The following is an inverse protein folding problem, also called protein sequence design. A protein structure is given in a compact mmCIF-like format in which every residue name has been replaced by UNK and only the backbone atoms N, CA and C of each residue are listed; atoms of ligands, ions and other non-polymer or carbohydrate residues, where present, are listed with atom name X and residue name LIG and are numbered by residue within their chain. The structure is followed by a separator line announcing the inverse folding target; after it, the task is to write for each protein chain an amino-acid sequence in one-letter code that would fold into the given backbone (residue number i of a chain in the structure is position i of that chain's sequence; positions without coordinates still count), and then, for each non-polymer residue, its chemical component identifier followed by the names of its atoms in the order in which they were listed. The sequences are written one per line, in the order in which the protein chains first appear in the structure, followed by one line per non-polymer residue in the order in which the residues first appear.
data_IF_449066250003
#
_entry.id   IF_449066250003
#
_cell.length_a   1.000
_cell.length_b   1.000
_cell.length_c   1.000
_cell.angle_alpha   90.00
_cell.angle_beta   90.00
_cell.angle_gamma   90.00
#
_symmetry.space_group_name_H-M   'P 1'
#
loop_
_entity.id
_entity.type
_entity.pdbx_description
1 polymer ?
#
# COMPACT_ATOMS: atom_id res chain seq x y z
N UNK A 1 -22.41 -32.50 2.47
CA UNK A 1 -20.73 -31.80 2.61
C UNK A 1 -19.92 -31.60 1.15
N UNK A 2 -20.24 -30.70 0.90
CA UNK A 2 -19.47 -29.79 -0.46
C UNK A 2 -18.05 -29.50 -0.16
N UNK A 3 -17.27 -29.32 1.32
CA UNK A 3 -16.03 -28.75 1.25
C UNK A 3 -14.86 -30.45 1.06
N UNK A 4 -15.36 -31.11 2.05
CA UNK A 4 -14.23 -32.16 2.37
C UNK A 4 -13.05 -32.34 2.55
N UNK A 5 -12.01 -32.76 1.92
CA UNK A 5 -10.63 -32.35 2.38
C UNK A 5 -10.18 -30.75 2.06
N UNK A 6 -10.67 -30.63 1.20
CA UNK A 6 -10.03 -29.21 0.69
C UNK A 6 -10.39 -27.84 1.77
N UNK A 7 -10.96 -28.19 3.07
CA UNK A 7 -11.07 -27.67 4.55
C UNK A 7 -9.91 -27.50 4.73
N UNK A 8 -8.92 -28.81 4.99
CA UNK A 8 -7.59 -29.05 5.49
C UNK A 8 -6.48 -28.11 4.57
N UNK A 9 -7.21 -27.58 4.10
CA UNK A 9 -5.99 -26.61 2.87
C UNK A 9 -6.43 -25.01 3.29
N UNK A 10 -7.25 -24.93 3.87
CA UNK A 10 -7.44 -23.48 4.74
C UNK A 10 -6.39 -23.19 6.15
N UNK A 11 -6.00 -22.15 5.80
CA UNK A 11 -5.02 -21.91 7.20
C UNK A 11 -5.43 -21.23 8.73
N UNK A 12 -6.34 -22.22 9.24
CA UNK A 12 -6.70 -21.71 9.91
C UNK A 12 -6.16 -21.33 11.15
N UNK A 13 -4.95 -21.96 11.59
CA UNK A 13 -4.14 -21.78 12.82
C UNK A 13 -3.31 -19.86 11.93
N UNK A 14 -3.57 -19.68 10.67
CA UNK A 14 -2.68 -18.67 10.58
C UNK A 14 -3.30 -17.44 11.25
N UNK A 15 -4.92 -17.03 11.53
CA UNK A 15 -5.49 -15.93 11.93
C UNK A 15 -4.88 -15.77 13.42
N UNK A 16 -5.47 -14.76 13.93
CA UNK A 16 -4.71 -14.09 15.32
C UNK A 16 -5.67 -14.94 16.28
N UNK A 17 -5.85 -15.21 17.26
CA UNK A 17 -6.27 -15.98 18.23
C UNK A 17 -8.45 -15.42 18.31
N UNK A 18 -7.97 -13.92 18.42
CA UNK A 18 -9.19 -13.29 18.35
C UNK A 18 -10.26 -13.63 16.89
N UNK A 19 -9.71 -13.29 15.88
CA UNK A 19 -10.51 -14.05 14.88
C UNK A 19 -10.99 -15.48 14.90
N UNK A 20 -10.10 -16.05 15.29
CA UNK A 20 -10.36 -17.77 15.10
C UNK A 20 -11.64 -17.88 16.23
N UNK A 21 -11.22 -17.29 17.48
CA UNK A 21 -12.18 -17.65 18.52
C UNK A 21 -13.95 -16.62 18.26
N UNK A 22 -13.81 -15.40 17.59
CA UNK A 22 -14.70 -14.81 16.97
C UNK A 22 -15.36 -15.17 15.58
N UNK A 23 -14.82 -16.09 15.41
CA UNK A 23 -15.19 -16.69 13.74
C UNK A 23 -15.31 -18.19 13.77
N UNK A 24 -13.89 -19.00 12.67
CA UNK A 24 -13.66 -20.06 12.66
C UNK A 24 -14.22 -21.48 13.72
N UNK A 25 -13.80 -20.91 14.93
CA UNK A 25 -14.20 -21.89 16.19
C UNK A 25 -15.85 -21.61 16.12
N UNK A 26 -16.68 -20.36 16.00
CA UNK A 26 -18.23 -20.79 15.92
C UNK A 26 -19.06 -21.03 14.56
N UNK A 27 -18.34 -21.33 13.54
CA UNK A 27 -18.59 -21.43 12.53
C UNK A 27 -19.24 -23.05 12.12
N UNK A 28 -19.37 -23.86 13.21
CA UNK A 28 -19.20 -24.96 13.25
C UNK A 28 -18.59 -25.62 11.93
N UNK A 29 -17.80 -25.55 11.56
CA UNK A 29 -16.71 -26.19 10.13
C UNK A 29 -15.70 -27.20 10.82
N UNK A 30 -15.31 -27.14 12.19
CA UNK A 30 -14.28 -27.58 12.49
C UNK A 30 -15.26 -28.63 13.75
N UNK A 31 -14.35 -30.10 13.79
CA UNK A 31 -14.93 -31.05 14.70
C UNK A 31 -14.51 -30.02 15.88
N UNK A 32 -14.91 -30.87 17.03
CA UNK A 32 -14.73 -30.37 18.59
C UNK A 32 -13.54 -30.70 19.44
N UNK A 33 -12.52 -31.79 18.41
CA UNK A 33 -10.97 -32.10 18.33
C UNK A 33 -10.30 -30.83 17.79
N UNK A 34 -10.75 -30.65 16.43
CA UNK A 34 -9.96 -29.51 15.99
C UNK A 34 -9.96 -28.51 16.47
N UNK A 35 -11.32 -28.10 17.09
CA UNK A 35 -11.07 -26.83 17.88
C UNK A 35 -10.61 -26.71 18.84
N UNK A 36 -10.30 -27.52 20.01
CA UNK A 36 -9.32 -28.16 21.39
C UNK A 36 -7.96 -27.76 20.41
N UNK A 37 -7.31 -28.85 19.18
CA UNK A 37 -6.63 -28.55 18.84
C UNK A 37 -5.82 -27.02 18.52
N UNK A 38 -6.66 -26.54 17.60
CA UNK A 38 -6.57 -25.35 17.20
C UNK A 38 -6.45 -24.02 18.71
N UNK A 39 -6.86 -24.02 19.52
CA UNK A 39 -7.06 -23.74 20.67
C UNK A 39 -5.67 -24.03 21.70
N UNK A 40 -5.17 -24.99 21.33
CA UNK A 40 -3.65 -25.51 21.71
C UNK A 40 -2.96 -25.16 21.15
N UNK A 41 -2.93 -24.86 19.87
CA UNK A 41 -1.79 -24.13 19.27
C UNK A 41 -1.54 -22.87 19.57
N UNK A 42 -2.76 -21.87 19.53
CA UNK A 42 -2.64 -20.34 19.82
C UNK A 42 -2.24 -20.40 21.25
N UNK A 43 -2.23 -21.02 22.30
CA UNK A 43 -2.05 -20.87 23.61
C UNK A 43 -1.18 -21.49 24.23
N UNK A 44 -1.05 -23.08 23.99
CA UNK A 44 -0.01 -24.43 24.92
C UNK A 44 1.60 -23.51 24.29
N UNK A 45 2.44 -23.76 25.53
CA UNK A 45 3.84 -24.11 25.06
C UNK A 45 4.34 -25.17 24.59
N UNK A 46 3.66 -26.06 24.42
CA UNK A 46 3.34 -27.99 23.91
C UNK A 46 2.60 -27.79 22.67
N UNK A 47 2.92 -27.35 21.31
CA UNK A 47 1.58 -27.01 20.31
C UNK A 47 1.47 -28.66 19.95
N UNK A 48 -0.22 -28.94 19.82
CA UNK A 48 -0.16 -30.08 19.12
C UNK A 48 0.05 -30.02 17.23
N UNK A 49 0.09 -31.21 16.99
CA UNK A 49 0.27 -31.46 15.20
C UNK A 49 -1.12 -31.41 14.17
N UNK A 50 -1.31 -30.10 13.91
CA UNK A 50 -2.74 -30.10 13.09
C UNK A 50 -2.36 -30.19 11.94
N UNK A 51 -3.73 -31.02 11.42
CA UNK A 51 -4.32 -31.54 9.74
C UNK A 51 -4.06 -29.91 9.11
N UNK A 52 -3.98 -29.27 9.12
CA UNK A 52 -3.94 -27.67 9.19
C UNK A 52 -2.66 -26.84 8.87
N UNK A 53 -2.63 -26.23 7.40
CA UNK A 53 -0.77 -25.32 7.27
C UNK A 53 -0.63 -24.40 8.51
N UNK A 54 0.32 -24.31 9.38
CA UNK A 54 0.69 -23.56 10.38
C UNK A 54 1.42 -22.33 10.01
N UNK A 55 2.01 -22.63 8.71
CA UNK A 55 2.94 -21.14 8.10
C UNK A 55 1.87 -20.32 7.37
N UNK A 56 2.16 -19.49 8.06
CA UNK A 56 1.56 -18.09 7.49
C UNK A 56 2.13 -18.18 5.69
N UNK A 57 1.31 -17.89 4.49
CA UNK A 57 1.75 -17.55 3.38
C UNK A 57 2.79 -15.89 3.50
N UNK A 58 3.60 -16.44 2.97
CA UNK A 58 4.88 -15.87 2.07
C UNK A 58 3.81 -14.17 1.23
N UNK A 59 3.32 -13.60 2.05
CA UNK A 59 2.79 -12.09 1.50
C UNK A 59 3.82 -12.11 -0.22
N UNK A 60 3.15 -11.00 -0.92
CA UNK A 60 4.10 -10.46 -1.67
C UNK A 60 4.76 -9.25 -1.03
N UNK A 61 6.08 -8.90 -1.29
CA UNK A 61 6.72 -8.11 -1.30
C UNK A 61 6.20 -6.79 -1.51
N UNK A 62 6.17 -5.31 -0.95
CA UNK A 62 5.58 -4.40 -1.33
C UNK A 62 6.61 -4.19 -2.15
N UNK A 63 6.86 -3.23 -3.35
CA UNK A 63 7.65 -2.49 -4.29
C UNK A 63 7.37 -0.92 -4.19
N UNK A 64 8.33 -0.40 -4.63
CA UNK A 64 8.19 1.60 -4.23
C UNK A 64 8.75 1.59 -5.75
N UNK A 65 7.33 1.90 -6.47
CA UNK A 65 7.50 3.23 -7.85
C UNK A 65 8.05 4.68 -7.24
N UNK A 66 9.28 5.03 -6.88
CA UNK A 66 9.83 6.28 -6.71
C UNK A 66 10.09 7.09 -8.07
N UNK A 67 9.16 7.73 -8.46
CA UNK A 67 9.30 8.72 -9.57
C UNK A 67 10.35 10.23 -10.09
N UNK A 68 11.24 10.50 -8.83
CA UNK A 68 11.53 11.75 -8.69
C UNK A 68 13.34 11.13 -8.41
N UNK A 69 14.27 11.90 -9.54
CA UNK A 69 15.67 12.13 -9.15
C UNK A 69 16.31 12.85 -8.16
N UNK A 70 15.28 13.62 -7.52
CA UNK A 70 15.75 14.74 -6.67
C UNK A 70 14.83 15.20 -6.03
N UNK A 71 15.35 15.97 -4.61
CA UNK A 71 14.09 16.34 -4.05
C UNK A 71 14.86 17.39 -3.04
N UNK A 72 14.30 18.58 -3.24
CA UNK A 72 14.53 20.54 -3.16
C UNK A 72 13.76 20.60 -1.44
N UNK A 73 14.35 21.74 -0.44
CA UNK A 73 13.88 22.19 0.26
C UNK A 73 13.78 23.83 0.22
N UNK A 74 13.38 24.82 1.04
CA UNK A 74 13.81 26.37 0.95
C UNK A 74 12.88 27.22 -0.19
N UNK A 75 14.20 27.99 -0.96
CA UNK A 75 13.02 29.47 -1.42
C UNK A 75 11.77 28.91 -2.16
N UNK A 76 11.41 27.42 -3.05
CA UNK A 76 10.30 27.02 -3.50
C UNK A 76 9.60 25.90 -2.59
N UNK A 77 9.35 26.34 -1.56
CA UNK A 77 8.40 25.55 -0.87
C UNK A 77 6.87 24.85 -0.96
N UNK A 78 6.98 23.86 -0.74
CA UNK A 78 5.54 23.39 -1.01
C UNK A 78 4.36 23.86 0.19
N UNK A 79 3.23 24.18 -0.16
CA UNK A 79 2.58 24.58 0.67
C UNK A 79 0.78 24.07 0.64
N UNK A 80 0.38 23.87 1.83
CA UNK A 80 -0.91 22.88 1.87
C UNK A 80 -1.67 24.33 2.36
N UNK A 81 -3.32 24.31 1.87
CA UNK A 81 -3.94 24.42 1.48
C UNK A 81 -5.12 24.38 0.76
N UNK A 82 -5.73 23.41 1.05
CA UNK A 82 -6.81 22.20 0.96
C UNK A 82 -6.38 22.26 -0.66
N UNK A 83 -5.42 22.46 -1.39
CA UNK A 83 -5.41 22.85 -2.98
C UNK A 83 -5.05 20.68 -3.03
N UNK A 84 -5.18 20.24 -4.33
CA UNK A 84 -5.04 18.53 -4.53
C UNK A 84 -3.67 18.53 -5.38
N UNK A 85 -2.80 17.83 -5.05
CA UNK A 85 -1.42 17.01 -5.31
C UNK A 85 -2.26 15.84 -6.43
N UNK A 86 -1.64 16.04 -7.75
CA UNK A 86 -2.55 14.79 -8.68
C UNK A 86 -1.55 14.48 -9.66
N UNK A 87 -1.72 13.18 -9.82
CA UNK A 87 -0.34 12.27 -11.11
C UNK A 87 -1.59 11.78 -11.57
N UNK A 88 -1.31 11.67 -13.08
CA UNK A 88 -1.86 10.22 -13.81
C UNK A 88 -0.65 9.25 -13.85
N UNK A 89 -1.30 8.13 -13.78
CA UNK A 89 -0.11 6.83 -14.03
C UNK A 89 -1.09 5.78 -14.99
N UNK A 90 -0.27 4.99 -15.52
CA UNK A 90 -0.37 3.54 -16.33
C UNK A 90 0.74 2.65 -15.91
N UNK A 91 0.42 1.45 -16.23
CA UNK A 91 1.18 0.60 -15.99
C UNK A 91 1.20 -0.70 -17.14
N UNK A 92 1.92 -1.13 -17.18
CA UNK A 92 2.70 -2.00 -18.49
C UNK A 92 2.13 -4.06 -17.69
N UNK A 93 1.71 -4.44 -16.71
CA UNK A 93 1.27 -5.17 -16.28
C UNK A 93 0.38 -4.97 -15.18
N UNK A 94 -0.06 -5.94 -15.08
CA UNK A 94 -1.03 -5.84 -13.55
C UNK A 94 -0.53 -6.05 -12.41
N UNK A 95 -0.96 -5.32 -11.19
CA UNK A 95 -0.79 -4.71 -10.29
C UNK A 95 -1.66 -4.57 -9.32
N UNK A 96 -1.48 -4.73 -8.02
CA UNK A 96 -2.16 -4.04 -6.87
C UNK A 96 -1.87 -2.92 -5.73
N UNK A 97 -2.42 -1.59 -6.16
CA UNK A 97 -1.76 -0.44 -5.37
C UNK A 97 -2.24 -0.80 -3.95
N UNK A 98 -1.41 -0.18 -2.96
CA UNK A 98 -1.45 -0.13 -1.73
C UNK A 98 -1.38 0.98 -0.95
N UNK A 99 -1.14 1.82 -1.32
CA UNK A 99 -0.73 3.44 -0.98
C UNK A 99 0.07 4.61 -1.64
N UNK A 100 0.63 5.91 -1.28
CA UNK A 100 1.26 6.50 -1.62
C UNK A 100 2.57 6.71 -0.92
N UNK A 101 3.79 6.83 -1.14
CA UNK A 101 4.34 7.67 -0.08
C UNK A 101 4.38 9.03 -0.62
N UNK A 102 4.75 10.16 0.63
CA UNK A 102 4.10 11.26 0.53
C UNK A 102 5.59 12.45 1.10
N UNK A 103 6.20 13.20 0.39
CA UNK A 103 7.10 14.57 1.06
C UNK A 103 6.58 14.41 2.43
N UNK A 104 7.60 15.06 3.61
CA UNK A 104 6.96 15.35 4.42
C UNK A 104 7.83 16.85 5.29
N UNK A 105 7.45 17.45 6.09
CA UNK A 105 8.29 18.65 6.62
C UNK A 105 9.76 18.79 6.42
N UNK A 106 9.68 20.23 5.89
CA UNK A 106 11.23 20.49 5.61
C UNK A 106 12.01 21.62 6.24
N UNK A 107 11.33 21.45 7.94
CA UNK A 107 11.54 22.56 8.45
C UNK A 107 11.67 21.66 9.90
N UNK A 108 11.82 20.69 9.96
CA UNK A 108 11.78 19.20 11.43
C UNK A 108 10.37 18.59 11.35
N UNK A 109 10.27 18.20 12.81
CA UNK A 109 9.11 17.09 12.61
C UNK A 109 8.01 17.48 13.06
N UNK A 110 6.85 17.32 11.59
CA UNK A 110 5.86 17.62 12.11
C UNK A 110 4.94 16.90 12.05
N UNK A 111 3.06 16.95 12.08
CA UNK A 111 2.20 15.95 12.09
C UNK A 111 1.45 16.38 10.73
N UNK A 112 1.07 15.76 9.65
CA UNK A 112 0.03 15.93 8.56
C UNK A 112 -0.90 15.02 8.82
N UNK A 113 -2.31 15.60 8.11
CA UNK A 113 -3.34 15.25 8.05
C UNK A 113 -3.19 15.39 6.19
N UNK A 114 -3.83 13.95 5.79
CA UNK A 114 -3.86 13.82 4.39
C UNK A 114 -5.17 12.92 4.05
N UNK A 115 -5.75 13.33 2.93
CA UNK A 115 -6.75 12.81 2.40
C UNK A 115 -5.96 12.42 0.74
N UNK A 116 -5.89 10.76 0.63
CA UNK A 116 -5.52 9.79 -0.36
C UNK A 116 -6.26 9.77 -0.78
N UNK A 117 -6.89 9.65 -2.38
CA UNK A 117 -7.80 8.71 -3.57
C UNK A 117 -6.88 8.35 -4.96
N UNK A 118 -7.18 7.10 -4.95
CA UNK A 118 -7.08 6.72 -6.50
C UNK A 118 -8.19 6.39 -6.89
N UNK A 119 -8.13 7.16 -8.07
CA UNK A 119 -9.49 7.30 -9.35
C UNK A 119 -9.11 6.91 -10.62
N UNK A 120 -10.30 6.40 -11.62
CA UNK A 120 -10.29 5.96 -12.81
C UNK A 120 -11.66 6.43 -13.17
N UNK A 121 -11.54 7.03 -14.80
CA UNK A 121 -12.64 7.62 -15.43
C UNK A 121 -13.72 8.44 -14.15
N UNK A 122 -12.77 9.62 -13.86
CA UNK A 122 -13.67 10.32 -12.44
C UNK A 122 -13.95 10.01 -11.18
N UNK A 123 -13.98 8.42 -11.28
CA UNK A 123 -14.66 7.57 -10.47
C UNK A 123 -13.69 6.81 -9.14
N UNK A 124 -13.72 7.44 -7.89
CA UNK A 124 -12.78 7.01 -7.15
C UNK A 124 -13.31 5.52 -6.40
N UNK A 125 -12.26 5.07 -6.81
CA UNK A 125 -11.65 3.29 -6.70
C UNK A 125 -11.16 3.01 -5.18
N UNK A 126 -10.79 3.94 -4.33
CA UNK A 126 -10.69 3.78 -3.05
C UNK A 126 -10.24 5.71 -2.41
N UNK A 127 -10.49 5.17 -1.54
CA UNK A 127 -9.78 6.76 -0.46
C UNK A 127 -9.88 6.14 1.06
N UNK A 128 -8.62 7.46 1.72
CA UNK A 128 -8.42 7.10 3.23
C UNK A 128 -8.16 8.35 3.55
N UNK A 129 -8.67 9.00 4.70
CA UNK A 129 -8.28 10.00 5.45
C UNK A 129 -7.37 10.02 7.02
N UNK A 130 -6.05 9.76 6.68
CA UNK A 130 -5.44 9.50 7.53
C UNK A 130 -4.19 10.79 8.08
N UNK A 131 -3.69 10.33 9.26
CA UNK A 131 -2.43 11.01 9.71
C UNK A 131 -0.82 10.59 9.36
N UNK A 132 -0.01 11.09 8.87
CA UNK A 132 1.76 10.53 9.14
C UNK A 132 2.72 11.74 9.85
N UNK A 133 3.50 11.49 10.57
CA UNK A 133 4.44 11.73 11.43
C UNK A 133 5.85 12.20 10.29
N UNK A 134 6.02 13.13 10.15
CA UNK A 134 6.97 13.51 9.21
C UNK A 134 8.38 13.59 10.29
N UNK A 135 9.28 13.15 10.38
CA UNK A 135 10.47 13.63 11.15
C UNK A 135 11.88 14.22 10.93
N UNK A 136 11.33 15.23 9.41
CA UNK A 136 11.80 16.41 9.10
C UNK A 136 13.33 16.33 8.05
N UNK A 137 13.49 15.23 7.83
CA UNK A 137 13.92 14.39 6.68
C UNK A 137 13.44 14.33 5.31
N UNK A 138 14.54 14.28 4.44
CA UNK A 138 14.10 14.25 2.74
C UNK A 138 13.36 12.65 2.55
N UNK A 139 13.09 11.99 3.14
CA UNK A 139 12.44 10.59 3.26
C UNK A 139 10.94 10.60 3.04
N UNK A 140 10.63 9.59 2.30
CA UNK A 140 9.24 9.67 2.32
C UNK A 140 8.29 8.98 2.82
N UNK A 141 7.05 9.20 3.63
CA UNK A 141 6.17 8.72 4.37
C UNK A 141 5.07 8.09 3.53
N UNK A 142 4.78 6.99 4.41
CA UNK A 142 3.77 5.78 3.60
C UNK A 142 2.75 5.87 4.26
N UNK A 143 1.63 6.17 3.57
CA UNK A 143 0.33 6.36 3.56
C UNK A 143 -0.80 4.89 2.76
N UNK A 144 -1.21 4.45 3.04
CA UNK A 144 -2.18 3.46 2.74
C UNK A 144 -3.46 3.20 2.48
N UNK A 145 -4.07 2.90 1.50
CA UNK A 145 -5.56 2.09 1.24
C UNK A 145 -5.92 1.32 2.01
N UNK A 146 -6.91 1.27 2.48
CA UNK A 146 -7.92 -0.05 3.53
C UNK A 146 -7.12 -1.29 2.75
N UNK A 147 -7.47 -1.56 1.65
CA UNK A 147 -7.63 -2.59 0.76
C UNK A 147 -6.74 -2.22 -0.32
N UNK A 148 -5.67 -3.31 -0.99
CA UNK A 148 -5.43 -3.28 -2.44
C UNK A 148 -6.34 -3.07 -3.04
N UNK A 149 -5.97 -2.31 -4.12
CA UNK A 149 -6.63 -1.58 -5.45
C UNK A 149 -6.00 -2.59 -6.70
N UNK A 150 -6.97 -3.48 -7.67
CA UNK A 150 -6.05 -3.79 -8.64
C UNK A 150 -5.89 -2.52 -9.91
N UNK A 151 -4.95 -2.58 -10.03
CA UNK A 151 -4.92 -1.60 -11.38
C UNK A 151 -4.68 -2.83 -12.78
N UNK A 152 -5.03 -2.85 -13.72
CA UNK A 152 -5.51 -3.45 -15.01
C UNK A 152 -4.56 -2.60 -15.72
N UNK A 153 -3.72 -3.28 -16.28
CA UNK A 153 -2.74 -2.77 -17.62
C UNK A 153 -3.31 -1.83 -18.55
N UNK A 154 -1.92 -0.92 -18.99
CA UNK A 154 -2.08 0.07 -20.23
C UNK A 154 -3.76 1.03 -20.30
N UNK A 155 -4.06 1.23 -18.81
CA UNK A 155 -5.31 1.96 -18.24
C UNK A 155 -4.51 3.13 -17.40
N UNK A 156 -4.75 4.56 -17.98
CA UNK A 156 -4.51 5.48 -16.75
C UNK A 156 -5.63 5.13 -15.66
N UNK A 157 -4.83 5.53 -14.57
CA UNK A 157 -5.76 6.20 -12.93
C UNK A 157 -5.18 7.61 -12.40
N UNK A 158 -5.55 7.88 -11.09
CA UNK A 158 -5.01 9.61 -11.49
C UNK A 158 -5.04 9.04 -9.54
N UNK A 159 -3.71 9.06 -9.17
CA UNK A 159 -3.20 8.95 -7.97
C UNK A 159 -3.50 10.64 -7.48
N UNK A 160 -4.27 10.89 -5.75
CA UNK A 160 -4.49 12.15 -5.51
C UNK A 160 -4.22 12.44 -4.09
N UNK A 161 -3.50 13.20 -3.56
CA UNK A 161 -3.59 13.54 -2.50
C UNK A 161 -3.87 14.99 -1.61
N UNK A 162 -4.45 15.27 -0.98
CA UNK A 162 -4.83 16.73 -0.27
C UNK A 162 -4.49 16.49 1.19
N UNK A 163 -2.98 16.99 1.47
CA UNK A 163 -2.17 17.35 2.69
C UNK A 163 -3.02 18.57 2.82
N UNK A 164 -2.94 18.50 4.80
CA UNK A 164 -2.95 19.92 5.17
C UNK A 164 -1.94 19.67 6.65
N UNK A 165 -1.25 20.78 6.63
CA UNK A 165 0.15 21.22 7.80
C UNK A 165 0.83 22.16 7.77
N UNK A 166 0.97 22.45 9.06
CA UNK A 166 1.24 23.98 9.22
C UNK A 166 2.86 24.31 8.71
N UNK A 167 3.44 22.99 8.57
CA UNK A 167 5.22 23.09 7.77
C UNK A 167 4.91 23.01 6.59
N UNK A 168 5.91 23.65 5.81
CA UNK A 168 6.09 23.66 4.51
C UNK A 168 6.70 22.04 4.05
N UNK A 169 7.10 21.39 3.23
CA UNK A 169 6.96 20.13 2.88
C UNK A 169 8.56 20.04 1.98
N UNK A 170 9.52 19.16 1.73
CA UNK A 170 9.86 18.81 0.92
C UNK A 170 9.11 18.50 -0.82
N UNK A 171 9.50 18.51 -1.96
CA UNK A 171 8.95 18.12 -3.26
C UNK A 171 9.84 17.84 -3.59
N UNK A 172 9.59 16.92 -4.88
CA UNK A 172 10.32 16.08 -5.77
C UNK A 172 10.40 17.16 -6.78
N UNK A 173 12.05 16.72 -7.89
CA UNK A 173 12.45 17.65 -8.92
C UNK A 173 12.97 16.65 -9.80
N UNK A 174 12.61 16.63 -10.91
CA UNK A 174 13.98 16.22 -12.26
C UNK A 174 12.57 14.86 -12.59
N UNK A 175 11.42 15.01 -12.25
CA UNK A 175 10.68 13.68 -12.18
C UNK A 175 10.58 12.89 -13.51
N UNK A 176 10.28 11.46 -13.74
CA UNK A 176 10.67 10.95 -14.98
C UNK A 176 9.04 10.99 -15.57
N UNK A 177 9.30 10.67 -16.59
CA UNK A 177 7.90 10.44 -17.31
C UNK A 177 7.29 8.70 -17.44
N UNK A 178 8.45 7.93 -17.37
CA UNK A 178 8.44 6.97 -17.34
C UNK A 178 9.70 5.94 -16.21
N UNK A 179 9.40 4.95 -15.44
CA UNK A 179 10.26 4.29 -14.49
C UNK A 179 10.07 3.05 -14.20
N UNK A 180 10.72 2.38 -14.67
CA UNK A 180 11.00 0.57 -14.22
C UNK A 180 11.48 0.00 -12.82
N UNK A 181 10.29 -0.34 -12.47
CA UNK A 181 10.62 -1.45 -10.94
C UNK A 181 10.67 -2.84 -11.41
N UNK A 182 11.67 -3.66 -11.08
CA UNK A 182 11.71 -5.35 -11.34
C UNK A 182 10.97 -5.09 -12.69
N UNK A 183 9.93 -5.97 -12.56
CA UNK A 183 9.59 -6.10 -14.19
C UNK A 183 8.17 -5.09 -14.46
N UNK A 184 7.75 -4.01 -13.63
CA UNK A 184 6.77 -3.34 -13.95
C UNK A 184 7.05 -2.18 -14.19
N UNK A 185 6.32 -1.48 -15.84
CA UNK A 185 6.53 -0.22 -16.24
C UNK A 185 5.94 0.79 -15.73
N UNK A 186 5.84 2.45 -14.82
CA UNK A 186 5.16 3.10 -15.12
C UNK A 186 5.42 3.62 -15.50
N UNK A 187 3.97 4.72 -16.43
CA UNK A 187 4.48 5.65 -16.99
C UNK A 187 3.70 6.87 -15.75
N UNK A 188 4.20 8.10 -16.27
CA UNK A 188 3.34 9.42 -15.71
C UNK A 188 2.97 10.31 -16.55
N UNK A 189 1.85 10.88 -16.47
CA UNK A 189 1.23 12.42 -17.03
C UNK A 189 0.47 12.77 -15.88
N UNK A 190 0.65 14.09 -16.34
CA UNK A 190 0.13 15.37 -15.60
C UNK A 190 -1.51 15.53 -15.26
N UNK A 191 -2.11 15.17 -14.04
CA UNK A 191 -3.49 15.47 -14.08
C UNK A 191 -4.15 16.66 -14.08
N UNK A 192 -4.93 17.07 -14.42
CA UNK A 192 -5.61 17.77 -15.01
C UNK A 192 -6.38 18.42 -13.31
N UNK A 193 -6.47 17.91 -12.49
CA UNK A 193 -6.97 17.65 -11.13
C UNK A 193 -5.69 18.61 -10.17
N UNK A 194 -4.94 18.12 -10.38
CA UNK A 194 -3.96 18.69 -9.86
C UNK A 194 -3.74 20.11 -9.76
N UNK A 195 -4.10 21.24 -8.38
CA UNK A 195 -4.35 22.23 -8.35
C UNK A 195 -3.15 23.36 -7.11
N UNK A 196 -2.41 21.86 -6.53
CA UNK A 196 -1.23 22.53 -5.57
C UNK A 196 -0.10 22.63 -6.66
N UNK A 197 0.09 22.36 -8.21
CA UNK A 197 1.21 22.45 -8.93
C UNK A 197 2.10 20.93 -8.93
N UNK A 198 1.50 19.68 -8.68
CA UNK A 198 2.31 18.87 -9.12
C UNK A 198 1.97 18.25 -10.29
N UNK A 199 2.96 17.93 -11.13
CA UNK A 199 3.08 16.77 -12.17
C UNK A 199 4.38 16.13 -12.89
N UNK A 200 4.33 15.68 -14.01
CA UNK A 200 5.61 14.84 -13.71
C UNK A 200 7.26 15.58 -13.34
N UNK A 201 7.00 16.70 -13.63
CA UNK A 201 8.53 17.26 -13.30
C UNK A 201 8.83 17.34 -12.15
N UNK A 202 7.91 17.76 -11.45
CA UNK A 202 8.13 18.10 -10.05
C UNK A 202 6.84 17.77 -8.91
N UNK A 203 7.00 18.41 -7.98
CA UNK A 203 5.87 18.21 -6.72
C UNK A 203 5.63 16.90 -5.25
N UNK A 204 4.58 16.43 -5.43
CA UNK A 204 3.77 15.53 -4.31
C UNK A 204 3.78 14.46 -4.77
N UNK A 205 3.40 13.29 -4.63
CA UNK A 205 3.74 12.04 -4.62
C UNK A 205 4.85 10.94 -5.45
N UNK A 206 5.86 11.35 -4.54
CA UNK A 206 6.90 10.93 -5.24
C UNK A 206 7.03 9.10 -4.93
N UNK A 207 6.02 8.24 -4.86
CA UNK A 207 6.18 6.75 -4.49
C UNK A 207 4.88 6.38 -4.74
N UNK A 208 4.60 5.50 -5.53
CA UNK A 208 3.25 4.61 -5.65
C UNK A 208 3.92 3.16 -5.30
N UNK A 209 2.87 2.32 -3.98
CA UNK A 209 3.58 1.39 -3.32
C UNK A 209 2.59 0.45 -3.77
N UNK A 210 3.21 -0.84 -4.18
CA UNK A 210 2.10 -1.90 -5.00
C UNK A 210 3.06 -3.14 -4.62
N UNK A 211 2.06 -4.13 -4.92
CA UNK A 211 2.31 -5.73 -5.08
C UNK A 211 2.17 -5.41 -6.74
N UNK A 212 3.18 -6.52 -6.89
CA UNK A 212 3.69 -6.70 -8.41
C UNK A 212 3.96 -7.97 -8.93
N UNK A 213 4.13 -8.51 -9.93
CA UNK A 213 4.97 -9.57 -10.02
C UNK A 213 6.62 -8.93 -10.13
N UNK A 214 7.19 -9.57 -9.21
CA UNK A 214 8.61 -9.71 -9.27
C UNK A 214 9.51 -10.76 -9.59
N UNK A 215 10.76 -10.16 -10.32
CA UNK A 215 11.79 -11.20 -10.33
C UNK A 215 12.15 -11.98 -8.87
N UNK A 216 11.33 -12.84 -8.23
CA UNK A 216 12.45 -13.70 -8.03
C UNK A 216 12.84 -15.13 -8.44
N UNK A 217 14.04 -15.30 -9.27
CA UNK A 217 14.16 -16.33 -9.71
C UNK A 217 13.92 -17.39 -9.00
N UNK A 218 13.99 -18.69 -8.95
CA UNK A 218 14.17 -20.29 -8.22
C UNK A 218 14.97 -19.86 -7.30
N UNK A 219 15.22 -19.89 -6.50
CA UNK A 219 15.59 -20.42 -5.47
C UNK A 219 15.10 -21.35 -4.74
N UNK A 220 14.88 -22.64 -5.09
CA UNK A 220 14.59 -24.16 -4.53
C UNK A 220 16.09 -24.53 -4.03
N UNK A 221 16.47 -24.37 -2.78
CA UNK A 221 17.17 -25.41 -2.63
C UNK A 221 16.64 -25.72 -0.80
#
# INVERSE_FOLDING_TARGET
QVLGSALYLVRIPTMSLDEFANGAAQLGILTQQETIDMFLHFTAHNKPHLNYPTKARTGLKPQVCHRFQSCAYRSNQWRYRGRCDSIQFSVDKRIFMVGFGLYGSSNGAADYSVKIELKRLGRVLAENNTKFFSDGSSNTFHVYFEHPIQIEPESFYTASAVLDGVELSYFGQEGLSEVTVGCVTFQFQCSSESTNGTGVQGGQIPDLIFYGPSTFASDEH
#
